data_IF_612120379011
#
_entry.id   IF_612120379011
#
_cell.length_a   1.000
_cell.length_b   1.000
_cell.length_c   1.000
_cell.angle_alpha   90.00
_cell.angle_beta   90.00
_cell.angle_gamma   90.00
#
_symmetry.space_group_name_H-M   'P 1'
#
loop_
_entity.id
_entity.type
_entity.pdbx_description
1 polymer ?
#
# COMPACT_ATOMS: atom_id res chain seq x y z
N UNK A 1 -18.64 -29.82 -42.23
CA UNK A 1 -17.65 -27.94 -41.78
C UNK A 1 -18.54 -27.58 -40.99
N UNK A 2 -17.54 -27.33 -39.64
CA UNK A 2 -18.57 -26.51 -39.05
C UNK A 2 -17.38 -25.80 -38.26
N UNK A 3 -18.09 -24.57 -38.27
CA UNK A 3 -17.13 -22.90 -38.41
C UNK A 3 -17.09 -23.08 -36.99
N UNK A 4 -15.77 -23.33 -36.03
CA UNK A 4 -15.30 -22.71 -34.70
C UNK A 4 -15.44 -21.54 -34.80
N UNK A 5 -15.91 -20.36 -34.43
CA UNK A 5 -15.91 -19.07 -33.94
C UNK A 5 -15.22 -18.83 -33.17
N UNK A 6 -13.55 -18.52 -33.40
CA UNK A 6 -13.01 -18.31 -32.41
C UNK A 6 -12.58 -16.52 -31.86
N UNK A 7 -13.88 -16.16 -30.70
CA UNK A 7 -13.64 -15.36 -30.19
C UNK A 7 -13.09 -15.13 -28.90
N UNK A 8 -11.57 -15.63 -28.86
CA UNK A 8 -10.83 -15.25 -28.01
C UNK A 8 -10.80 -14.00 -28.11
N UNK A 9 -11.58 -13.04 -26.99
CA UNK A 9 -11.19 -11.65 -26.71
C UNK A 9 -9.89 -11.77 -25.94
N UNK A 10 -8.72 -11.61 -26.48
CA UNK A 10 -7.38 -10.98 -26.24
C UNK A 10 -7.47 -10.15 -24.52
N UNK A 11 -7.83 -9.80 -23.35
CA UNK A 11 -7.87 -9.27 -22.69
C UNK A 11 -6.84 -8.65 -22.54
N UNK A 12 -6.84 -6.94 -22.94
CA UNK A 12 -6.21 -5.90 -23.07
C UNK A 12 -5.13 -5.84 -21.82
N UNK A 13 -3.96 -5.69 -22.38
CA UNK A 13 -2.96 -5.48 -20.94
C UNK A 13 -2.98 -4.68 -20.40
N UNK A 14 -3.72 -4.46 -18.93
CA UNK A 14 -3.83 -2.99 -18.24
C UNK A 14 -2.44 -2.53 -18.49
N UNK A 15 -1.45 -1.76 -18.90
CA UNK A 15 -0.49 -1.54 -18.63
C UNK A 15 -0.62 0.05 -17.97
N UNK A 16 -1.73 0.68 -17.95
CA UNK A 16 -1.99 2.24 -17.37
C UNK A 16 -3.28 1.79 -16.06
N UNK A 17 -2.62 2.83 -14.99
CA UNK A 17 -3.51 2.32 -13.72
C UNK A 17 -4.86 4.09 -14.20
N UNK A 18 -5.75 3.86 -13.10
CA UNK A 18 -6.76 4.98 -13.00
C UNK A 18 -5.78 6.11 -12.74
N UNK A 19 -6.17 7.45 -13.56
CA UNK A 19 -6.34 8.48 -12.89
C UNK A 19 -6.71 8.65 -11.18
N UNK A 20 -6.03 9.83 -10.77
CA UNK A 20 -6.50 10.71 -9.66
C UNK A 20 -5.69 11.99 -9.21
N UNK A 21 -6.61 12.77 -8.58
CA UNK A 21 -6.22 14.37 -8.22
C UNK A 21 -4.65 14.20 -7.42
N UNK A 22 -3.70 15.19 -7.79
CA UNK A 22 -2.87 15.49 -6.91
C UNK A 22 -2.84 15.41 -5.61
N UNK A 23 -3.52 15.58 -4.96
CA UNK A 23 -3.78 15.46 -3.34
C UNK A 23 -4.00 13.81 -3.11
N UNK A 24 -4.22 13.15 -3.42
CA UNK A 24 -4.75 11.89 -3.25
C UNK A 24 -3.32 10.44 -3.48
N UNK A 25 -4.00 9.79 -2.83
CA UNK A 25 -2.67 8.66 -3.36
C UNK A 25 -3.72 7.28 -3.65
N UNK A 26 -3.66 6.37 -4.56
CA UNK A 26 -4.19 5.22 -4.87
C UNK A 26 -3.68 3.78 -4.88
N UNK A 27 -4.02 2.78 -3.82
CA UNK A 27 -3.37 1.82 -3.23
C UNK A 27 -4.30 0.64 -3.94
N UNK A 28 -3.94 -0.65 -4.19
CA UNK A 28 -5.04 -1.79 -4.61
C UNK A 28 -5.47 -2.28 -3.10
N UNK A 29 -6.75 -2.63 -3.65
CA UNK A 29 -7.35 -3.23 -1.93
C UNK A 29 -6.75 -4.27 -1.37
N UNK A 30 -6.31 -5.49 -1.88
CA UNK A 30 -5.23 -6.51 -1.63
C UNK A 30 -4.01 -6.00 -0.84
N UNK A 31 -3.78 -4.83 -1.09
CA UNK A 31 -1.62 -4.26 -0.75
C UNK A 31 -2.74 -3.62 0.89
N UNK A 32 -3.43 -2.56 0.62
CA UNK A 32 -4.50 -1.88 1.50
C UNK A 32 -5.15 -2.92 3.05
N UNK A 33 -5.39 -4.14 2.52
CA UNK A 33 -5.87 -4.94 3.70
C UNK A 33 -5.51 -5.77 3.90
N UNK A 34 -3.55 -5.96 3.99
CA UNK A 34 -3.02 -6.88 4.12
C UNK A 34 -1.68 -6.15 5.37
N UNK A 35 -1.15 -7.31 5.76
CA UNK A 35 -0.03 -6.97 6.45
C UNK A 35 1.52 -6.78 6.30
N UNK A 36 1.45 -6.62 4.37
CA UNK A 36 2.15 -6.66 3.71
C UNK A 36 3.11 -5.35 3.84
N UNK A 37 2.46 -4.11 4.38
CA UNK A 37 2.96 -3.20 5.00
C UNK A 37 2.85 -2.76 6.40
N UNK A 38 3.66 -3.25 7.15
CA UNK A 38 3.27 -3.35 9.02
C UNK A 38 3.54 -2.43 9.58
N UNK A 39 3.53 -2.20 11.22
CA UNK A 39 3.81 -0.84 11.89
C UNK A 39 4.78 -1.23 12.37
N UNK A 40 6.35 -2.18 12.34
CA UNK A 40 7.04 -1.98 12.91
C UNK A 40 8.03 -0.68 12.99
N UNK A 41 8.73 -0.24 14.08
CA UNK A 41 9.62 0.90 14.54
C UNK A 41 10.60 0.47 13.88
N UNK A 42 10.73 1.73 12.74
CA UNK A 42 12.02 2.17 12.07
C UNK A 42 13.41 2.00 12.77
N UNK A 43 13.75 2.02 13.50
CA UNK A 43 15.02 1.81 14.85
C UNK A 43 15.13 0.52 14.94
N UNK A 44 13.96 -0.94 15.12
CA UNK A 44 14.35 -1.54 15.50
C UNK A 44 14.73 -2.65 14.17
N UNK A 45 15.61 -3.64 14.02
CA UNK A 45 16.09 -4.32 12.65
C UNK A 45 14.83 -4.68 12.15
N UNK A 46 14.64 -5.08 10.74
CA UNK A 46 13.75 -5.38 10.15
C UNK A 46 13.93 -7.02 10.09
N UNK A 47 13.03 -7.94 9.96
CA UNK A 47 13.08 -9.38 9.49
C UNK A 47 12.92 -9.82 8.75
N UNK A 48 13.82 -10.72 8.14
CA UNK A 48 14.01 -11.64 7.08
C UNK A 48 13.05 -12.55 7.00
N UNK A 49 12.10 -12.13 5.82
CA UNK A 49 10.78 -13.26 5.34
C UNK A 49 11.12 -14.49 4.56
N UNK A 50 10.54 -15.28 4.11
CA UNK A 50 10.75 -16.85 3.63
C UNK A 50 9.70 -16.96 3.26
N UNK A 51 9.27 -17.08 1.97
CA UNK A 51 7.49 -17.83 1.59
C UNK A 51 6.60 -17.75 2.79
N UNK A 52 6.47 -16.52 3.52
CA UNK A 52 5.82 -16.25 4.50
C UNK A 52 4.34 -16.00 4.30
N UNK A 53 3.81 -16.39 5.02
CA UNK A 53 2.09 -15.71 4.53
C UNK A 53 1.57 -14.43 5.14
N UNK A 54 0.96 -13.34 4.39
CA UNK A 54 1.12 -12.32 4.94
C UNK A 54 -0.34 -12.14 5.39
N UNK A 55 -0.90 -11.58 6.23
CA UNK A 55 -2.08 -11.81 6.71
C UNK A 55 -2.94 -10.41 5.65
N UNK A 56 -4.12 -11.37 5.64
CA UNK A 56 -4.94 -10.32 4.92
C UNK A 56 -6.30 -10.30 4.88
N UNK A 57 -7.15 -9.36 5.19
CA UNK A 57 -9.05 -9.29 5.36
C UNK A 57 -9.42 -9.80 4.30
N UNK A 58 -10.31 -10.61 4.96
CA UNK A 58 -11.45 -11.10 4.21
C UNK A 58 -11.05 -11.74 2.66
N UNK A 59 -12.08 -11.93 1.43
CA UNK A 59 -11.70 -12.12 0.07
C UNK A 59 -10.79 -11.81 -0.55
N UNK A 60 -9.70 -10.86 0.02
CA UNK A 60 -8.87 -9.79 -0.52
C UNK A 60 -7.56 -10.75 -1.31
N UNK A 61 -7.84 -11.90 -0.91
CA UNK A 61 -6.82 -12.88 -1.81
C UNK A 61 -5.24 -12.86 -1.13
N UNK A 62 -5.01 -13.99 -1.35
CA UNK A 62 -3.28 -14.58 -0.19
C UNK A 62 -2.56 -14.14 -1.01
N UNK A 63 -1.62 -13.92 -0.24
CA UNK A 63 -0.08 -12.98 -0.10
C UNK A 63 0.45 -14.32 0.54
N UNK A 64 1.72 -14.48 -0.45
CA UNK A 64 3.13 -14.80 0.07
C UNK A 64 3.96 -13.88 0.19
N UNK A 65 5.26 -13.59 0.88
CA UNK A 65 6.59 -12.80 0.98
C UNK A 65 7.67 -13.39 0.94
N UNK A 66 8.90 -13.03 0.29
CA UNK A 66 10.09 -13.09 0.49
C UNK A 66 10.76 -11.62 0.51
N UNK A 67 11.60 -11.69 1.56
CA UNK A 67 12.66 -10.37 1.53
C UNK A 67 12.63 -10.18 3.14
N UNK A 68 12.88 -8.32 2.82
CA UNK A 68 13.04 -7.54 4.30
C UNK A 68 11.11 -7.13 4.39
N UNK A 69 11.06 -7.43 5.62
CA UNK A 69 9.53 -6.52 6.07
C UNK A 69 9.76 -5.28 5.58
N UNK A 70 8.44 -4.85 5.23
CA UNK A 70 8.29 -3.63 5.17
C UNK A 70 7.36 -3.05 5.83
N UNK A 71 7.66 -1.38 6.33
CA UNK A 71 7.17 -0.79 7.02
C UNK A 71 6.29 0.59 6.59
N UNK A 72 5.47 1.26 7.58
CA UNK A 72 4.60 2.45 6.40
C UNK A 72 5.41 3.63 6.23
N UNK A 73 6.85 3.53 6.63
CA UNK A 73 7.95 4.17 5.81
C UNK A 73 7.84 4.25 4.37
N UNK A 74 8.32 2.47 3.82
CA UNK A 74 8.46 1.60 2.41
C UNK A 74 6.75 2.17 2.11
N UNK A 75 5.69 2.15 2.35
CA UNK A 75 4.45 2.30 2.10
C UNK A 75 4.16 3.83 1.42
N UNK A 76 5.07 4.58 2.25
CA UNK A 76 4.74 6.14 1.53
C UNK A 76 5.36 6.01 0.76
N UNK A 77 6.56 5.19 0.21
CA UNK A 77 7.24 5.57 -0.72
C UNK A 77 6.83 4.73 -1.95
N UNK A 78 6.31 4.29 -1.57
CA UNK A 78 5.80 2.83 -2.99
C UNK A 78 4.63 3.74 -3.37
N UNK A 79 3.29 4.23 -2.60
CA UNK A 79 2.25 4.95 -2.47
C UNK A 79 2.88 6.42 -3.62
N UNK A 80 3.43 7.25 -3.21
CA UNK A 80 4.40 8.33 -4.41
C UNK A 80 4.81 8.22 -5.57
N UNK A 81 5.60 7.00 -5.67
CA UNK A 81 6.13 6.36 -7.20
C UNK A 81 5.18 6.18 -7.67
N UNK A 82 3.78 5.12 -7.59
CA UNK A 82 2.69 4.68 -7.81
C UNK A 82 1.83 5.83 -7.96
N UNK A 83 1.76 6.50 -7.20
CA UNK A 83 1.63 8.51 -8.28
C UNK A 83 1.66 8.97 -9.06
N UNK A 84 3.31 8.88 -9.07
CA UNK A 84 3.70 9.62 -10.01
C UNK A 84 3.96 8.94 -11.69
N UNK A 85 3.50 7.27 -11.43
CA UNK A 85 2.88 6.55 -12.59
C UNK A 85 2.10 6.61 -12.89
N UNK A 86 0.95 6.86 -12.42
CA UNK A 86 -0.34 7.16 -12.51
C UNK A 86 -0.97 7.46 -14.22
N UNK A 87 -0.08 8.47 -14.60
CA UNK A 87 -0.11 8.95 -15.88
C UNK A 87 0.50 8.60 -16.96
N UNK A 88 1.29 7.53 -16.78
CA UNK A 88 2.15 6.80 -17.62
C UNK A 88 2.15 5.59 -17.56
N UNK A 89 2.17 4.91 -18.32
CA UNK A 89 2.27 3.56 -18.93
C UNK A 89 3.78 3.09 -18.00
N UNK A 90 3.39 1.66 -17.56
CA UNK A 90 4.46 0.96 -16.30
C UNK A 90 5.54 0.46 -16.86
N UNK A 91 5.45 0.24 -18.39
CA UNK A 91 6.89 0.13 -18.96
C UNK A 91 7.92 0.98 -18.89
N UNK A 92 7.75 2.04 -18.59
CA UNK A 92 8.09 3.02 -19.23
C UNK A 92 9.43 3.85 -18.11
N UNK A 93 8.81 3.64 -16.35
CA UNK A 93 9.16 3.68 -15.71
C UNK A 93 8.91 5.01 -15.24
N UNK A 94 9.50 5.68 -13.73
CA UNK A 94 9.34 6.98 -13.57
C UNK A 94 10.70 7.55 -13.47
N UNK A 95 10.86 8.73 -13.47
CA UNK A 95 12.13 9.79 -13.30
C UNK A 95 11.56 10.71 -12.03
N UNK A 96 12.02 10.82 -11.09
CA UNK A 96 11.86 11.83 -10.14
C UNK A 96 13.36 12.45 -9.39
N UNK A 97 13.27 13.61 -8.63
CA UNK A 97 14.92 14.34 -7.73
C UNK A 97 14.43 14.06 -6.92
N UNK A 98 15.58 13.04 -6.08
CA UNK A 98 15.64 13.01 -4.77
C UNK A 98 15.29 13.97 -3.60
N UNK A 99 15.72 15.07 -3.89
CA UNK A 99 15.27 16.07 -3.04
C UNK A 99 13.49 16.46 -2.50
N UNK A 100 13.33 16.74 -3.62
CA UNK A 100 11.87 17.29 -4.04
C UNK A 100 10.71 15.90 -3.40
N UNK A 101 11.12 14.34 -3.67
CA UNK A 101 10.64 13.38 -3.39
C UNK A 101 10.62 13.07 -1.85
N UNK A 102 11.83 13.50 -1.36
CA UNK A 102 11.99 13.62 0.29
C UNK A 102 10.73 15.13 0.79
N UNK A 103 10.85 16.29 0.89
CA UNK A 103 9.86 17.14 0.30
C UNK A 103 8.22 16.53 1.04
N UNK A 104 8.33 15.65 -0.34
CA UNK A 104 6.57 15.34 -0.42
C UNK A 104 6.48 13.87 0.28
N UNK A 105 7.50 13.59 1.17
CA UNK A 105 7.15 12.70 2.09
C UNK A 105 7.42 12.66 3.25
N UNK A 106 7.71 14.59 3.67
CA UNK A 106 7.48 15.22 4.41
C UNK A 106 8.90 14.80 5.28
N UNK A 107 9.88 14.07 4.65
CA UNK A 107 11.48 14.49 5.43
C UNK A 107 12.07 14.76 5.10
N UNK A 108 13.15 15.58 6.21
CA UNK A 108 14.36 16.36 5.88
C UNK A 108 14.90 16.44 4.27
N UNK A 109 15.57 17.11 4.04
CA UNK A 109 16.49 17.05 2.55
C UNK A 109 17.76 16.94 2.98
N UNK A 110 18.20 16.02 3.64
CA UNK A 110 19.61 15.71 3.68
C UNK A 110 19.87 14.28 3.29
N UNK A 111 21.45 13.86 3.03
CA UNK A 111 21.86 12.78 2.99
C UNK A 111 21.75 11.28 3.71
N UNK A 112 20.97 11.58 5.19
CA UNK A 112 20.68 10.36 5.40
C UNK A 112 19.29 9.86 4.99
N UNK A 113 18.62 10.84 5.07
CA UNK A 113 16.73 10.62 4.47
C UNK A 113 17.22 10.23 2.80
N UNK A 114 18.28 10.68 1.83
CA UNK A 114 18.38 10.26 0.98
C UNK A 114 18.60 8.79 0.97
N UNK A 115 19.87 8.34 1.64
CA UNK A 115 20.16 6.62 1.82
C UNK A 115 18.94 5.98 2.94
N UNK A 116 18.31 6.65 3.09
CA UNK A 116 16.91 5.62 3.60
C UNK A 116 15.98 5.67 2.41
N UNK A 117 15.84 6.41 2.05
CA UNK A 117 14.76 6.19 0.92
C UNK A 117 15.22 4.92 -0.29
N UNK A 118 16.78 5.39 -0.30
CA UNK A 118 17.55 4.01 -1.33
C UNK A 118 17.57 2.57 -0.67
N UNK A 119 17.93 2.84 0.56
CA UNK A 119 17.46 1.79 1.10
C UNK A 119 16.28 0.96 1.45
N UNK A 120 14.86 1.72 1.19
CA UNK A 120 13.30 1.40 0.85
C UNK A 120 13.33 0.96 -0.37
N UNK A 121 14.06 1.55 -1.32
CA UNK A 121 13.97 0.85 -2.86
C UNK A 121 14.74 -0.45 -2.68
N UNK A 122 15.65 -0.58 -2.49
CA UNK A 122 16.35 -1.56 -2.63
C UNK A 122 15.91 -2.86 -1.76
N UNK A 123 14.89 -2.66 -0.50
CA UNK A 123 14.20 -3.32 0.21
C UNK A 123 13.11 -3.96 -1.07
N UNK A 124 11.95 -3.37 -1.53
CA UNK A 124 11.35 -3.28 -2.40
C UNK A 124 11.45 -4.10 -4.02
N UNK A 125 13.16 -3.93 -3.99
CA UNK A 125 13.31 -4.07 -5.14
C UNK A 125 13.84 -6.44 -5.10
N UNK A 126 14.65 -6.12 -3.73
CA UNK A 126 14.77 -7.32 -3.50
C UNK A 126 13.65 -8.56 -2.70
N UNK A 127 12.54 -8.22 -3.14
CA UNK A 127 11.28 -8.97 -2.82
C UNK A 127 10.54 -9.77 -3.92
N UNK A 128 10.19 -10.95 -3.21
CA UNK A 128 9.58 -11.82 -4.23
C UNK A 128 8.25 -11.69 -3.47
N UNK A 129 6.88 -11.56 -4.21
CA UNK A 129 5.53 -11.25 -4.00
C UNK A 129 4.65 -12.07 -4.73
N UNK A 130 4.15 -13.11 -4.15
CA UNK A 130 2.89 -14.06 -4.48
C UNK A 130 1.49 -13.20 -4.17
N UNK A 131 0.90 -12.83 -4.96
CA UNK A 131 -0.67 -12.38 -4.80
C UNK A 131 -1.56 -13.44 -5.62
N UNK A 132 -2.37 -14.09 -4.58
CA UNK A 132 -3.58 -14.79 -5.55
C UNK A 132 -4.58 -14.36 -5.25
N UNK A 133 -5.18 -14.20 -6.22
CA UNK A 133 -6.69 -13.37 -6.68
C UNK A 133 -7.72 -13.86 -7.38
N UNK A 134 -9.23 -13.67 -7.04
CA UNK A 134 -10.30 -13.87 -8.01
C UNK A 134 -9.89 -12.88 -9.08
N UNK A 135 -10.33 -13.06 -10.63
CA UNK A 135 -11.10 -11.86 -11.33
C UNK A 135 -12.35 -11.87 -10.67
N UNK A 136 -13.24 -10.72 -12.23
CA UNK A 136 -14.55 -10.76 -12.06
C UNK A 136 -15.45 -11.97 -12.37
N UNK A 137 -15.10 -12.78 -13.14
CA UNK A 137 -15.41 -14.05 -13.43
C UNK A 137 -15.30 -14.93 -12.71
N UNK A 138 -14.62 -14.86 -11.27
CA UNK A 138 -14.41 -16.02 -10.07
C UNK A 138 -13.07 -16.84 -10.44
N UNK A 139 -12.14 -16.51 -11.67
CA UNK A 139 -10.73 -17.46 -11.74
C UNK A 139 -9.98 -16.75 -11.35
N UNK A 140 -9.22 -18.25 -10.37
CA UNK A 140 -8.00 -17.98 -9.83
C UNK A 140 -7.11 -17.46 -10.69
N UNK A 141 -6.46 -16.18 -10.50
CA UNK A 141 -5.82 -15.13 -10.91
C UNK A 141 -3.95 -15.26 -10.14
N UNK A 142 -3.46 -15.30 -10.61
CA UNK A 142 -1.79 -15.14 -9.95
C UNK A 142 -0.90 -14.30 -10.20
N UNK A 143 -0.14 -13.44 -9.71
CA UNK A 143 0.99 -13.08 -9.92
C UNK A 143 1.91 -13.08 -8.56
N UNK A 144 3.34 -13.27 -9.24
CA UNK A 144 4.32 -13.51 -8.94
C UNK A 144 5.50 -12.06 -9.15
N UNK A 145 6.24 -11.63 -8.55
CA UNK A 145 6.95 -10.83 -9.15
C UNK A 145 7.88 -9.79 -7.58
N UNK A 146 8.40 -9.15 -7.87
CA UNK A 146 8.61 -8.08 -7.26
C UNK A 146 8.12 -6.50 -7.09
N UNK A 147 7.39 -5.78 -6.13
CA UNK A 147 7.06 -4.24 -6.09
C UNK A 147 7.84 -3.14 -7.03
N UNK A 148 8.91 -3.38 -7.05
CA UNK A 148 9.90 -2.76 -7.71
C UNK A 148 10.75 -3.52 -8.63
N UNK A 149 10.60 -3.09 -9.79
CA UNK A 149 11.54 -4.13 -10.82
C UNK A 149 12.92 -3.98 -10.79
N UNK A 150 13.48 -2.46 -10.86
CA UNK A 150 14.55 -1.91 -10.54
C UNK A 150 14.47 -0.68 -9.95
N UNK A 151 15.65 -0.24 -9.98
CA UNK A 151 15.76 1.77 -9.94
C UNK A 151 17.29 1.87 -10.19
N UNK A 152 17.69 2.84 -10.88
CA UNK A 152 18.94 3.56 -10.87
C UNK A 152 18.58 5.08 -9.89
N UNK A 153 19.83 4.66 -9.12
CA UNK A 153 20.26 5.82 -8.76
C UNK A 153 21.97 6.93 -9.19
N UNK A 154 22.66 6.30 -10.50
CA UNK A 154 23.83 6.80 -11.14
C UNK A 154 23.13 7.59 -12.22
N UNK A 155 23.87 8.10 -12.60
CA UNK A 155 23.66 8.71 -14.23
C UNK A 155 24.47 7.63 -15.37
N UNK A 156 24.61 8.25 -16.37
CA UNK A 156 24.92 7.25 -17.52
C UNK A 156 26.72 7.34 -17.53
N UNK A 157 27.07 8.03 -16.65
CA UNK A 157 28.86 7.93 -16.52
C UNK A 157 29.26 7.37 -15.01
N UNK A 158 28.42 6.48 -14.52
CA UNK A 158 28.32 5.92 -13.24
C UNK A 158 28.68 6.66 -11.97
N UNK A 159 28.73 7.98 -11.98
CA UNK A 159 28.83 8.87 -10.86
C UNK A 159 26.69 9.03 -9.93
N UNK A 160 26.99 9.51 -8.82
CA UNK A 160 25.57 9.48 -7.75
C UNK A 160 24.75 10.54 -8.81
N UNK A 161 23.53 10.72 -8.96
CA UNK A 161 22.77 11.05 -9.35
C UNK A 161 21.79 11.64 -8.69
N UNK A 162 21.55 12.98 -8.35
CA UNK A 162 19.94 13.48 -7.77
C UNK A 162 18.97 13.10 -8.44
N UNK A 163 18.63 12.89 -9.75
CA UNK A 163 17.75 12.24 -10.15
C UNK A 163 17.82 10.44 -10.33
N UNK A 164 17.13 9.59 -9.86
CA UNK A 164 16.37 9.03 -10.06
C UNK A 164 15.36 8.15 -10.37
N UNK A 165 15.74 6.81 -11.45
CA UNK A 165 14.93 6.33 -12.03
C UNK A 165 14.24 4.78 -11.37
N UNK A 166 12.96 4.64 -11.68
CA UNK A 166 12.26 3.51 -10.61
C UNK A 166 11.49 3.26 -12.24
N UNK A 167 11.27 1.25 -12.07
CA UNK A 167 10.55 0.60 -13.06
C UNK A 167 9.68 -0.22 -12.37
N UNK A 168 8.52 -0.75 -12.32
CA UNK A 168 7.68 -1.32 -12.16
C UNK A 168 7.32 -2.85 -13.03
N UNK A 169 6.98 -3.79 -12.37
CA UNK A 169 6.34 -4.88 -12.97
C UNK A 169 5.14 -4.35 -13.79
N UNK A 170 4.60 -4.46 -15.42
CA UNK A 170 3.84 -3.99 -15.42
C UNK A 170 2.34 -4.76 -15.05
N UNK A 171 2.75 -5.87 -14.38
CA UNK A 171 1.46 -6.61 -14.28
C UNK A 171 1.20 -5.61 -12.48
N UNK A 172 1.77 -5.05 -12.10
CA UNK A 172 1.55 -4.62 -10.91
C UNK A 172 0.23 -3.59 -11.00
N UNK A 173 -0.08 -3.12 -12.32
CA UNK A 173 -0.92 -2.24 -12.54
C UNK A 173 -2.12 -2.64 -12.77
N UNK A 174 -2.55 -4.50 -13.05
CA UNK A 174 -3.69 -4.95 -13.08
C UNK A 174 -4.06 -5.27 -11.72
N UNK A 175 -3.33 -5.00 -10.56
CA UNK A 175 -4.04 -4.59 -8.93
C UNK A 175 -4.98 -3.39 -9.27
N UNK A 176 -4.64 -2.82 -10.06
CA UNK A 176 -5.67 -1.06 -10.39
C UNK A 176 -6.81 -1.16 -11.08
N UNK A 177 -7.13 -2.27 -11.32
CA UNK A 177 -8.33 -3.10 -11.99
C UNK A 177 -9.42 -2.05 -11.28
N UNK A 178 -11.22 -2.05 -11.84
CA UNK A 178 -11.62 -0.40 -11.91
C UNK A 178 -12.38 -0.48 -9.90
N UNK A 179 -13.01 -1.72 -9.62
CA UNK A 179 -13.26 -1.80 -8.41
C UNK A 179 -12.17 -2.33 -7.09
N UNK A 180 -11.04 -2.36 -8.00
CA UNK A 180 -10.03 -3.46 -6.62
C UNK A 180 -8.76 -2.25 -6.22
N UNK A 181 -9.17 -0.52 -6.00
CA UNK A 181 -8.33 0.34 -5.31
C UNK A 181 -9.03 1.17 -4.37
N UNK A 182 -8.55 1.81 -3.74
CA UNK A 182 -8.88 3.23 -2.85
C UNK A 182 -8.16 4.31 -2.80
N UNK A 183 -8.45 5.48 -2.67
CA UNK A 183 -7.80 6.85 -2.84
C UNK A 183 -7.64 7.56 -1.65
N UNK A 184 -6.67 7.72 -0.77
CA UNK A 184 -6.05 8.32 0.61
C UNK A 184 -5.99 9.84 0.04
N UNK A 185 -6.18 10.80 0.77
CA UNK A 185 -5.70 11.90 1.26
C UNK A 185 -4.27 11.71 1.72
N UNK A 186 -3.26 12.98 1.01
CA UNK A 186 -1.66 12.34 1.54
C UNK A 186 -1.80 13.28 1.91
N UNK A 187 -2.03 14.56 2.22
CA UNK A 187 -1.72 15.29 3.72
C UNK A 187 -2.19 15.02 5.05
N UNK A 188 -3.44 14.41 4.98
CA UNK A 188 -3.74 13.64 6.20
C UNK A 188 -2.97 12.33 6.18
N UNK A 189 -2.70 11.58 5.65
CA UNK A 189 -1.62 10.06 6.10
C UNK A 189 -0.29 10.87 6.40
N UNK A 190 0.61 11.80 5.81
CA UNK A 190 1.37 12.60 6.20
C UNK A 190 1.44 12.96 7.54
N UNK A 191 0.66 13.01 8.29
CA UNK A 191 0.70 13.74 9.57
C UNK A 191 0.29 12.60 10.20
N UNK A 192 0.33 10.97 9.97
CA UNK A 192 -0.16 10.59 11.03
C UNK A 192 0.32 9.47 11.97
N UNK A 193 0.56 9.08 13.26
CA UNK A 193 1.69 7.84 13.59
C UNK A 193 1.52 6.55 12.32
N UNK A 194 2.30 5.76 12.74
CA UNK A 194 2.55 4.47 11.99
C UNK A 194 1.06 3.60 12.21
N UNK A 195 0.46 3.22 13.03
CA UNK A 195 -1.05 2.79 13.29
C UNK A 195 -1.85 3.25 12.54
N UNK A 196 -1.84 4.56 12.98
CA UNK A 196 -2.96 5.38 12.64
C UNK A 196 -2.96 5.17 10.60
N UNK A 197 -1.28 5.25 10.02
CA UNK A 197 -1.34 5.17 8.31
C UNK A 197 -1.88 3.89 8.34
N UNK A 198 -1.99 2.81 8.88
CA UNK A 198 -1.85 1.51 8.50
C UNK A 198 -3.75 1.56 8.37
N UNK A 199 -4.06 1.86 9.69
CA UNK A 199 -5.88 1.75 9.74
C UNK A 199 -6.60 3.24 8.67
N UNK A 200 -5.57 4.38 8.50
CA UNK A 200 -6.43 4.86 7.40
C UNK A 200 -5.89 4.51 6.01
N UNK A 201 -5.19 3.74 5.74
CA UNK A 201 -4.98 2.87 3.98
C UNK A 201 -6.14 1.46 4.40
N UNK A 202 -6.31 0.55 5.52
CA UNK A 202 -6.80 -0.06 5.62
C UNK A 202 -8.56 0.53 5.33
N UNK A 203 -8.74 0.94 6.19
CA UNK A 203 -10.31 1.53 6.38
C UNK A 203 -11.01 2.60 5.08
N UNK A 204 -9.95 3.14 4.33
CA UNK A 204 -10.32 3.80 3.38
C UNK A 204 -10.60 3.08 2.56
N UNK A 205 -10.09 1.63 2.56
CA UNK A 205 -10.98 0.68 1.28
C UNK A 205 -12.06 -0.11 2.31
N UNK A 206 -12.34 0.46 2.89
CA UNK A 206 -14.17 -0.39 3.77
C UNK A 206 -14.95 0.50 3.12
N UNK A 207 -15.98 0.82 2.24
CA UNK A 207 -16.99 1.50 1.56
C UNK A 207 -17.78 1.54 3.61
N UNK A 208 -18.07 0.47 4.20
CA UNK A 208 -18.64 0.68 5.57
C UNK A 208 -17.92 -0.10 6.33
N UNK A 209 -17.23 -0.09 7.28
CA UNK A 209 -16.21 -0.82 8.03
C UNK A 209 -17.18 -1.74 9.24
N UNK A 210 -16.97 -2.87 9.11
CA UNK A 210 -17.80 -3.43 9.83
C UNK A 210 -17.12 -3.78 11.47
N UNK A 211 -16.99 -3.82 12.85
CA UNK A 211 -16.72 -4.34 14.32
C UNK A 211 -15.63 -5.15 13.69
N UNK A 212 -14.10 -4.97 14.39
CA UNK A 212 -13.00 -6.00 14.00
C UNK A 212 -12.78 -6.12 15.47
N UNK A 213 -12.13 -8.04 15.62
CA UNK A 213 -11.61 -7.59 17.01
C UNK A 213 -10.46 -7.24 17.26
N UNK A 214 -9.96 -6.65 17.95
CA UNK A 214 -8.56 -5.95 18.26
C UNK A 214 -7.53 -6.99 18.16
N UNK A 215 -7.57 -8.35 18.40
CA UNK A 215 -6.55 -9.01 18.00
C UNK A 215 -6.63 -9.35 16.66
N UNK A 216 -7.80 -9.58 16.03
CA UNK A 216 -7.90 -9.81 14.50
C UNK A 216 -7.00 -8.55 13.96
N UNK A 217 -6.85 -7.17 14.10
CA UNK A 217 -6.68 -5.79 13.86
C UNK A 217 -4.78 -5.62 14.08
N UNK A 218 -4.27 -6.49 15.18
CA UNK A 218 -2.97 -6.79 15.42
C UNK A 218 -2.20 -7.54 14.65
N UNK A 219 -2.38 -8.56 13.85
CA UNK A 219 -2.87 -9.21 12.86
C UNK A 219 -2.22 -8.86 11.72
N UNK A 220 -3.23 -8.21 11.09
CA UNK A 220 -3.29 -7.22 9.77
C UNK A 220 -2.70 -6.25 9.76
N UNK A 221 -2.16 -5.90 10.99
CA UNK A 221 -0.98 -4.55 10.62
C UNK A 221 0.14 -4.90 11.11
N UNK A 222 0.45 -6.65 11.18
CA UNK A 222 1.76 -6.69 11.17
C UNK A 222 3.31 -6.36 12.22
N UNK A 223 1.56 -6.21 13.25
CA UNK A 223 2.50 -6.17 14.45
C UNK A 223 3.07 -6.95 15.23
N UNK A 224 4.36 -6.93 15.96
CA UNK A 224 5.01 -7.99 16.57
C UNK A 224 4.77 -8.22 18.27
N UNK A 225 3.40 -6.49 18.01
CA UNK A 225 3.53 -6.51 20.05
C UNK A 225 2.60 -8.12 20.34
N UNK A 226 3.04 -8.43 21.52
CA UNK A 226 2.36 -9.32 22.28
C UNK A 226 1.33 -9.30 23.10
N UNK A 227 1.24 -8.33 23.90
CA UNK A 227 0.12 -7.98 24.95
C UNK A 227 -0.49 -7.28 24.33
N UNK A 228 -2.17 -7.50 24.15
CA UNK A 228 -2.99 -6.89 23.35
C UNK A 228 -3.58 -5.53 24.15
N UNK A 229 -3.40 -5.59 25.25
CA UNK A 229 -3.14 -4.50 26.71
C UNK A 229 -2.58 -3.29 25.86
N UNK A 230 -1.66 -2.96 25.85
CA UNK A 230 -0.84 -2.09 24.95
C UNK A 230 -0.90 -1.94 23.50
N UNK A 231 -1.40 -2.77 23.23
CA UNK A 231 -2.00 -2.39 21.54
C UNK A 231 -3.45 -2.32 21.53
N UNK A 232 -4.50 -2.16 22.63
CA UNK A 232 -5.71 -1.24 22.52
C UNK A 232 -5.60 0.04 23.25
N UNK A 233 -4.26 0.33 23.83
CA UNK A 233 -3.95 1.95 23.94
C UNK A 233 -3.11 2.55 22.60
N UNK A 234 -2.55 2.09 21.71
CA UNK A 234 -2.06 2.14 19.93
C UNK A 234 -3.72 2.24 19.51
N UNK A 235 -4.24 1.65 19.69
CA UNK A 235 -5.47 1.40 19.10
C UNK A 235 -6.45 3.05 19.29
N UNK A 236 -6.41 3.25 20.52
CA UNK A 236 -7.38 4.36 21.31
C UNK A 236 -6.71 5.80 20.77
N UNK A 237 -4.70 5.68 20.47
CA UNK A 237 -4.04 6.48 20.42
C UNK A 237 -4.76 6.87 18.61
N UNK A 238 -4.07 6.02 18.16
CA UNK A 238 -4.47 6.17 16.36
C UNK A 238 -5.69 6.03 15.96
N UNK A 239 -6.83 6.28 16.38
CA UNK A 239 -8.01 6.21 16.37
C UNK A 239 -9.16 7.76 16.99
N UNK A 240 -8.10 8.52 17.69
CA UNK A 240 -8.26 9.74 18.18
C UNK A 240 -8.00 10.27 16.95
N UNK A 241 -6.29 10.17 17.02
CA UNK A 241 -5.52 10.65 15.58
C UNK A 241 -6.61 10.97 14.28
N UNK A 242 -7.47 9.77 13.65
CA UNK A 242 -8.08 9.76 12.51
C UNK A 242 -9.34 10.46 12.89
N UNK A 243 -10.02 10.38 14.38
CA UNK A 243 -10.89 11.22 14.50
C UNK A 243 -10.90 13.22 14.07
N UNK A 244 -9.12 13.18 14.87
CA UNK A 244 -9.04 14.74 15.17
C UNK A 244 -8.56 15.06 13.35
N UNK A 245 -7.94 14.65 12.52
CA UNK A 245 -7.95 14.89 11.45
C UNK A 245 -8.95 14.52 10.36
N UNK A 246 -9.91 14.26 11.03
CA UNK A 246 -11.43 14.21 10.43
C UNK A 246 -12.24 13.28 9.29
N UNK A 247 -10.66 12.00 9.43
CA UNK A 247 -10.89 10.74 8.76
C UNK A 247 -12.38 10.20 9.24
N UNK A 248 -12.30 10.09 10.37
CA UNK A 248 -13.48 9.29 11.68
C UNK A 248 -14.05 10.36 11.78
N UNK A 249 -15.58 9.83 11.73
CA UNK A 249 -16.78 10.55 12.60
C UNK A 249 -16.96 10.43 13.94
N UNK A 250 -17.13 8.80 14.51
CA UNK A 250 -16.52 8.60 15.43
C UNK A 250 -15.94 7.07 15.59
N UNK A 251 -15.61 6.54 16.74
CA UNK A 251 -15.04 5.24 16.94
C UNK A 251 -15.66 4.99 18.22
N UNK A 252 -15.08 3.38 19.12
CA UNK A 252 -15.64 3.05 20.13
C UNK A 252 -14.96 1.37 19.99
N UNK A 253 -14.26 1.49 21.65
CA UNK A 253 -14.20 -0.31 21.73
C UNK A 253 -15.01 -0.58 22.72
N UNK A 254 -15.81 -1.60 21.57
CA UNK A 254 -16.63 -2.54 22.57
C UNK A 254 -15.65 -3.41 23.82
N UNK A 255 -15.55 -3.60 25.26
CA UNK A 255 -15.25 -4.20 26.06
C UNK A 255 -15.97 -5.52 25.80
N UNK A 256 -17.10 -5.41 25.84
CA UNK A 256 -17.09 -6.98 26.34
C UNK A 256 -17.18 -7.87 24.85
N UNK A 257 -16.70 -7.37 23.29
CA UNK A 257 -16.89 -8.20 22.42
C UNK A 257 -15.06 -7.75 22.11
N UNK A 258 -14.20 -7.29 22.50
CA UNK A 258 -13.44 -6.42 22.31
C UNK A 258 -12.84 -6.18 20.55
N UNK A 259 -14.09 -5.72 20.67
CA UNK A 259 -14.15 -5.09 18.76
C UNK A 259 -14.03 -3.98 18.93
N UNK A 260 -13.26 -3.40 17.57
CA UNK A 260 -13.56 -2.07 16.96
C UNK A 260 -14.25 -1.33 15.91
N UNK A 261 -15.07 -0.05 16.91
CA UNK A 261 -16.01 -0.21 15.78
C UNK A 261 -15.44 1.51 15.35
N UNK A 262 -15.79 1.63 13.88
CA UNK A 262 -15.18 3.22 13.35
C UNK A 262 -16.89 3.21 12.42
N UNK A 263 -16.70 4.55 12.61
CA UNK A 263 -17.83 5.60 11.04
C UNK A 263 -16.63 6.32 10.76
N UNK A 264 -16.48 6.04 9.19
CA UNK A 264 -16.10 6.98 8.53
C UNK A 264 -16.96 8.56 8.51
N UNK A 265 -15.85 9.90 8.16
CA UNK A 265 -16.51 10.90 7.92
C UNK A 265 -17.34 10.94 6.32
N UNK A 266 -18.67 10.62 6.29
CA UNK A 266 -18.72 10.49 4.71
C UNK A 266 -18.62 12.05 4.08
N UNK A 267 -17.47 12.60 3.82
CA UNK A 267 -17.44 13.64 3.24
C UNK A 267 -17.08 13.44 1.89
N UNK A 268 -17.63 13.68 1.16
CA UNK A 268 -18.03 12.91 -0.45
C UNK A 268 -16.84 12.36 -0.83
N UNK A 269 -16.25 11.23 -0.45
CA UNK A 269 -15.08 10.80 -1.34
C UNK A 269 -15.80 10.31 -3.01
N UNK A 270 -15.19 11.64 -3.96
CA UNK A 270 -15.62 11.99 -4.67
C UNK A 270 -15.60 10.46 -5.60
N UNK A 271 -17.08 9.99 -6.32
CA UNK A 271 -17.18 8.79 -7.04
C UNK A 271 -15.74 9.26 -8.19
N UNK A 272 -15.34 7.76 -8.84
CA UNK A 272 -14.82 7.73 -9.58
C UNK A 272 -15.22 8.36 -11.31
N UNK A 273 -14.20 9.02 -11.99
CA UNK A 273 -15.14 9.20 -13.15
C UNK A 273 -15.98 8.98 -13.95
N UNK A 274 -17.00 8.91 -14.64
CA UNK A 274 -17.69 8.25 -15.30
C UNK A 274 -16.75 7.97 -16.69
#
# INVERSE_FOLDING_TARGET
MAKINDTSKVTAKQTVIPFWSEHKRGVPNVLARSALFGIGDNKKKRNMLEAAPIATYGDSGCITYTGLELRQDDADLFLQLIHLQRERDFSVGVEFKTTPMLKTLGRSQNSNYTERMKRSLQRMVATAITIETKDAEGNGVGYCGSLIARFAWKDDNGAPSRTWRVWFDPKIAQLFDWASYSQLDWKVRLSLSPLAKWMHLYYCSHKNPYPIKCENLLIFCGSSMTQLKHFRQELFDASNELKEVGFLSEWRIDKQQDTLHVVKNNQKQSPAPQ
#
